data_IF_304152121466
#
_entry.id   IF_304152121466
#
_cell.length_a   1.000
_cell.length_b   1.000
_cell.length_c   1.000
_cell.angle_alpha   90.00
_cell.angle_beta   90.00
_cell.angle_gamma   90.00
#
_symmetry.space_group_name_H-M   'P 1'
#
loop_
_entity.id
_entity.type
_entity.pdbx_description
1 polymer ?
#
# COMPACT_ATOMS: atom_id res chain seq x y z
N UNK A 1 9.79 3.29 25.10
CA UNK A 1 9.53 2.90 23.31
C UNK A 1 9.05 3.61 22.64
N UNK A 2 9.58 3.51 21.60
CA UNK A 2 9.02 4.52 20.26
C UNK A 2 8.42 3.60 19.36
N UNK A 3 7.65 4.11 18.69
CA UNK A 3 6.81 3.54 17.59
C UNK A 3 6.99 4.84 16.03
N UNK A 4 7.25 4.36 15.68
CA UNK A 4 7.24 5.48 13.80
C UNK A 4 5.99 4.87 12.69
N UNK A 5 5.36 5.44 12.57
CA UNK A 5 4.50 5.53 11.58
C UNK A 5 4.76 5.84 10.44
N UNK A 6 5.03 5.10 9.02
CA UNK A 6 5.37 4.90 8.32
C UNK A 6 4.82 5.65 7.32
N UNK A 7 5.23 6.37 6.24
CA UNK A 7 4.97 6.94 5.12
C UNK A 7 3.64 5.83 4.24
N UNK A 8 2.33 6.65 3.70
CA UNK A 8 1.76 6.00 3.50
C UNK A 8 2.30 5.51 1.99
N UNK A 9 2.79 5.58 1.16
CA UNK A 9 3.30 4.39 0.28
C UNK A 9 4.15 3.26 0.87
N UNK A 10 4.90 3.76 1.90
CA UNK A 10 5.56 2.46 2.35
C UNK A 10 4.37 1.23 3.08
N UNK A 11 3.20 1.79 3.09
CA UNK A 11 1.65 1.28 3.83
C UNK A 11 1.48 0.26 3.33
N UNK A 12 1.47 0.99 1.68
CA UNK A 12 0.81 0.11 0.07
C UNK A 12 2.05 -0.89 -0.23
N UNK A 13 2.98 -0.69 -0.23
CA UNK A 13 4.30 -1.17 -0.76
C UNK A 13 4.26 -2.69 0.47
N UNK A 14 3.86 -2.60 1.50
CA UNK A 14 3.94 -3.73 2.86
C UNK A 14 3.08 -4.39 2.45
N UNK A 15 1.55 -3.64 2.70
CA UNK A 15 0.58 -4.40 2.33
C UNK A 15 0.33 -5.52 0.88
N UNK A 16 0.58 -4.87 -0.04
CA UNK A 16 0.77 -5.53 -0.95
C UNK A 16 1.79 -6.53 -0.79
N UNK A 17 3.08 -6.30 -0.37
CA UNK A 17 4.41 -7.13 -0.54
C UNK A 17 3.87 -8.42 0.40
N UNK A 18 3.16 -8.13 1.24
CA UNK A 18 3.23 -9.17 2.57
C UNK A 18 1.76 -10.30 2.03
N UNK A 19 0.99 -9.41 1.43
CA UNK A 19 -0.38 -9.98 1.32
C UNK A 19 0.11 -11.23 -0.08
N UNK A 20 0.23 -10.53 -0.85
CA UNK A 20 0.69 -11.31 -2.49
C UNK A 20 1.79 -12.48 -2.38
N UNK A 21 2.81 -12.33 -1.52
CA UNK A 21 4.30 -12.75 -1.86
C UNK A 21 4.58 -13.20 -0.67
N UNK A 22 4.44 -13.19 0.75
CA UNK A 22 4.52 -13.73 2.01
C UNK A 22 3.51 -14.69 2.84
N UNK A 23 2.47 -14.08 2.68
CA UNK A 23 1.31 -14.72 3.29
C UNK A 23 0.95 -16.14 3.03
N UNK A 24 1.53 -17.08 4.54
CA UNK A 24 1.17 -18.31 4.07
C UNK A 24 2.28 -19.35 3.36
N UNK A 25 3.68 -18.44 2.60
CA UNK A 25 4.62 -18.98 2.34
C UNK A 25 5.64 -19.15 2.53
N UNK A 26 5.96 -17.69 3.26
CA UNK A 26 7.66 -16.98 3.84
C UNK A 26 8.32 -16.24 2.96
N UNK A 27 9.05 -15.82 3.61
CA UNK A 27 10.51 -14.93 3.11
C UNK A 27 11.03 -15.36 1.57
N UNK A 28 10.93 -16.65 1.98
CA UNK A 28 11.96 -17.48 0.80
C UNK A 28 11.14 -17.49 -0.52
N UNK A 29 9.97 -17.36 -0.51
CA UNK A 29 9.38 -17.46 -1.68
C UNK A 29 9.22 -15.89 -2.41
N UNK A 30 9.45 -15.02 -1.66
CA UNK A 30 10.29 -13.29 -2.32
C UNK A 30 11.20 -13.26 -3.25
N UNK A 31 11.36 -13.15 -4.26
CA UNK A 31 12.54 -13.21 -5.06
C UNK A 31 12.93 -11.53 -5.15
N UNK A 32 11.94 -10.82 -6.07
CA UNK A 32 12.09 -9.31 -5.90
C UNK A 32 10.69 -8.47 -5.66
N UNK A 33 11.10 -7.23 -5.43
CA UNK A 33 9.76 -6.15 -5.77
C UNK A 33 10.02 -5.03 -5.82
N UNK A 34 9.39 -4.72 -7.52
CA UNK A 34 9.41 -3.52 -7.67
C UNK A 34 8.52 -2.16 -7.67
N UNK A 35 8.61 -1.21 -7.86
CA UNK A 35 7.47 -0.42 -7.52
C UNK A 35 7.94 1.02 -7.65
N UNK A 36 6.86 1.49 -8.65
CA UNK A 36 6.97 2.84 -9.02
C UNK A 36 5.78 3.98 -8.04
N UNK A 37 6.16 4.59 -7.19
CA UNK A 37 5.50 5.63 -6.67
C UNK A 37 4.33 6.75 -7.21
N UNK A 38 3.62 7.11 -8.01
CA UNK A 38 3.18 7.69 -8.14
C UNK A 38 2.34 9.22 -7.76
N UNK A 39 3.31 10.18 -7.22
CA UNK A 39 2.66 10.96 -5.89
C UNK A 39 1.71 12.24 -6.46
N UNK A 40 0.68 12.45 -5.86
CA UNK A 40 0.12 13.68 -5.91
C UNK A 40 0.98 14.91 -5.73
N UNK A 41 0.45 16.22 -6.03
CA UNK A 41 1.49 16.82 -6.05
C UNK A 41 1.29 17.32 -4.87
N UNK A 42 0.33 17.63 -4.08
CA UNK A 42 0.55 18.17 -2.60
C UNK A 42 -0.06 17.38 -1.58
N UNK A 43 0.34 17.32 -0.22
CA UNK A 43 -1.10 17.00 0.79
C UNK A 43 -2.16 17.99 0.23
N UNK A 44 -3.05 17.68 1.16
CA UNK A 44 -4.77 18.80 1.18
C UNK A 44 -4.36 20.02 2.07
N UNK A 45 -3.64 20.21 2.55
CA UNK A 45 -3.59 20.96 3.42
C UNK A 45 -2.00 21.29 2.98
N UNK A 46 -1.44 21.65 2.01
CA UNK A 46 -0.17 22.25 1.91
C UNK A 46 -0.30 23.12 0.76
N UNK A 47 0.14 24.44 0.76
CA UNK A 47 -0.51 25.78 -0.16
C UNK A 47 1.16 25.81 -1.19
N UNK A 48 2.28 24.88 -1.16
CA UNK A 48 3.26 24.97 -1.11
C UNK A 48 3.17 24.47 -3.01
N UNK A 49 3.40 25.20 -3.87
CA UNK A 49 4.29 25.00 -4.94
C UNK A 49 3.19 24.32 -6.52
N UNK A 50 3.23 24.82 -7.10
CA UNK A 50 2.45 24.86 -8.63
C UNK A 50 3.36 23.80 -9.67
N UNK A 51 2.84 22.22 -9.21
CA UNK A 51 3.74 21.62 -10.06
C UNK A 51 2.47 21.51 -11.59
N UNK A 52 3.39 22.20 -12.46
CA UNK A 52 2.55 22.30 -14.35
C UNK A 52 3.14 20.84 -15.12
N UNK A 53 3.85 20.01 -14.27
CA UNK A 53 4.12 18.49 -14.91
C UNK A 53 4.88 17.53 -14.12
N UNK A 54 4.99 16.44 -14.46
CA UNK A 54 5.18 14.99 -13.93
C UNK A 54 7.02 15.53 -13.75
N UNK A 55 7.30 14.77 -12.04
CA UNK A 55 8.41 15.41 -12.10
C UNK A 55 9.23 13.98 -11.31
N UNK A 56 10.25 13.39 -12.19
CA UNK A 56 11.11 12.12 -11.21
C UNK A 56 11.48 12.75 -9.99
N UNK A 57 11.69 11.93 -9.14
CA UNK A 57 12.18 11.81 -8.12
C UNK A 57 13.81 11.08 -8.56
N UNK A 58 14.89 11.85 -8.46
CA UNK A 58 16.07 11.29 -8.19
C UNK A 58 16.55 10.01 -7.17
N UNK A 59 17.39 8.96 -7.48
CA UNK A 59 17.14 7.72 -6.44
C UNK A 59 18.35 8.06 -5.35
N UNK A 60 17.88 7.96 -4.49
CA UNK A 60 18.81 8.23 -3.09
C UNK A 60 19.79 7.21 -2.67
N UNK A 61 19.60 6.14 -3.01
CA UNK A 61 19.98 4.45 -2.85
C UNK A 61 20.47 3.68 -4.42
N UNK A 62 21.47 3.45 -4.27
CA UNK A 62 21.64 2.69 -5.45
C UNK A 62 21.10 0.92 -5.16
N UNK A 63 20.64 0.60 -4.01
CA UNK A 63 20.15 -0.18 -3.63
C UNK A 63 18.53 -0.70 -3.56
N UNK A 64 18.05 0.40 -3.26
CA UNK A 64 16.73 0.86 -2.89
C UNK A 64 15.91 1.98 -3.94
N UNK A 65 16.53 2.67 -4.07
CA UNK A 65 16.18 3.28 -5.29
C UNK A 65 15.54 5.05 -4.25
N UNK A 66 14.72 4.91 -4.16
CA UNK A 66 13.83 6.03 -3.63
C UNK A 66 13.27 4.96 -2.02
N UNK A 67 13.54 6.12 -0.99
CA UNK A 67 13.47 5.82 0.63
C UNK A 67 11.79 5.34 0.73
N UNK A 68 11.10 4.67 -0.18
CA UNK A 68 10.24 4.10 -0.13
C UNK A 68 10.00 2.24 -0.05
N UNK A 69 10.85 2.13 -0.71
CA UNK A 69 11.43 0.84 -0.66
C UNK A 69 12.36 0.34 0.40
N UNK A 70 13.05 1.15 0.63
CA UNK A 70 13.80 1.67 1.93
C UNK A 70 13.22 1.64 3.25
N UNK A 71 12.32 2.22 3.36
CA UNK A 71 11.79 2.24 4.82
C UNK A 71 10.82 0.49 4.97
N UNK A 72 9.93 0.18 3.42
CA UNK A 72 9.26 -0.77 3.69
C UNK A 72 10.16 -2.18 3.94
N UNK A 73 11.79 -2.21 3.46
CA UNK A 73 12.68 -3.24 3.55
C UNK A 73 12.96 -3.29 5.07
N UNK A 74 13.07 -2.02 5.86
CA UNK A 74 13.32 -1.62 7.36
C UNK A 74 12.17 -2.18 8.57
N UNK A 75 10.81 -1.98 7.74
CA UNK A 75 9.26 -2.88 8.32
C UNK A 75 9.86 -4.66 8.02
N UNK A 76 10.14 -4.72 7.34
CA UNK A 76 10.53 -6.64 7.14
C UNK A 76 11.46 -6.78 7.79
N UNK A 77 12.53 -5.86 8.22
CA UNK A 77 13.94 -6.36 8.91
C UNK A 77 13.51 -6.36 9.97
N UNK A 78 12.09 -5.88 10.73
CA UNK A 78 11.97 -6.02 12.18
C UNK A 78 11.55 -7.38 12.19
N UNK A 79 10.73 -8.00 11.62
CA UNK A 79 10.73 -9.25 11.48
C UNK A 79 11.58 -10.90 11.29
N UNK A 80 12.88 -10.37 10.86
CA UNK A 80 14.22 -10.47 10.11
C UNK A 80 14.01 -11.22 9.09
N UNK A 81 13.08 -10.35 7.98
CA UNK A 81 13.38 -11.01 6.30
C UNK A 81 14.05 -9.95 5.74
N UNK A 82 14.57 -10.51 5.14
CA UNK A 82 15.90 -9.32 4.09
C UNK A 82 15.51 -9.20 2.71
N UNK A 83 14.78 -8.26 2.28
CA UNK A 83 13.86 -8.54 1.07
C UNK A 83 14.98 -7.85 0.33
N UNK A 84 14.75 -8.27 -1.46
CA UNK A 84 14.80 -7.76 -2.45
C UNK A 84 13.99 -6.64 -3.08
N UNK A 85 13.85 -4.99 -2.56
CA UNK A 85 13.17 -4.44 -3.01
C UNK A 85 13.59 -3.06 -3.64
N UNK A 86 12.94 -2.84 -4.38
CA UNK A 86 13.43 -1.50 -5.39
C UNK A 86 12.41 -0.61 -5.70
N UNK A 87 12.62 0.92 -5.72
CA UNK A 87 11.54 1.93 -5.68
C UNK A 87 11.83 3.06 -6.31
N UNK A 88 10.89 3.67 -7.09
CA UNK A 88 11.35 4.61 -7.82
C UNK A 88 10.09 5.16 -7.71
N UNK A 89 9.88 6.92 -7.68
CA UNK A 89 9.11 7.88 -7.74
C UNK A 89 9.07 8.83 -8.43
N UNK A 90 7.44 9.48 -8.71
CA UNK A 90 7.17 10.74 -9.35
C UNK A 90 6.14 11.75 -8.93
N UNK A 91 6.82 12.76 -9.16
CA UNK A 91 5.28 13.64 -8.56
C UNK A 91 4.19 14.04 -10.03
N UNK A 92 3.22 14.20 -9.55
CA UNK A 92 2.16 14.60 -10.62
C UNK A 92 1.51 15.37 -10.50
N UNK A 93 0.67 16.44 -11.41
CA UNK A 93 -0.03 17.35 -11.00
C UNK A 93 -1.40 17.29 -10.69
N UNK A 94 -1.87 16.52 -9.93
CA UNK A 94 -2.96 16.05 -9.55
C UNK A 94 -3.32 15.77 -7.81
N UNK A 95 -4.48 15.75 -7.50
CA UNK A 95 -4.19 16.05 -6.11
C UNK A 95 -5.00 14.98 -5.41
N UNK A 96 -5.56 13.98 -6.36
CA UNK A 96 -6.54 13.02 -5.47
C UNK A 96 -5.23 11.49 -5.43
N UNK A 97 -5.07 11.26 -4.39
CA UNK A 97 -4.48 9.79 -3.88
C UNK A 97 -2.96 9.81 -4.56
N UNK A 98 -1.99 8.65 -3.73
CA UNK A 98 -1.23 8.39 -4.70
C UNK A 98 -1.33 7.09 -5.23
N UNK A 99 -0.43 6.52 -6.55
CA UNK A 99 -0.72 5.56 -7.46
C UNK A 99 0.64 5.06 -6.87
N UNK A 100 0.33 3.49 -6.90
CA UNK A 100 1.64 2.67 -7.19
C UNK A 100 1.35 1.42 -7.92
N UNK A 101 2.14 1.48 -8.93
CA UNK A 101 2.72 0.03 -9.49
C UNK A 101 3.35 -1.01 -8.86
N UNK A 102 3.04 -2.13 -9.24
CA UNK A 102 3.63 -2.93 -8.41
C UNK A 102 4.36 -3.79 -9.55
N UNK A 103 5.40 -4.76 -9.06
CA UNK A 103 5.75 -5.71 -9.81
C UNK A 103 6.84 -7.26 -9.03
N UNK A 104 5.82 -8.26 -8.59
CA UNK A 104 6.09 -8.91 -7.54
C UNK A 104 6.98 -10.03 -8.31
N UNK A 105 8.32 -10.79 -7.74
CA UNK A 105 8.56 -11.93 -8.30
C UNK A 105 8.47 -12.79 -7.22
N UNK A 106 8.06 -14.49 -7.49
CA UNK A 106 7.80 -14.88 -6.59
C UNK A 106 8.68 -16.25 -6.83
N UNK A 107 8.93 -17.38 -6.27
CA UNK A 107 9.28 -18.94 -6.84
C UNK A 107 8.78 -19.63 -6.66
N UNK A 108 7.29 -19.83 -6.28
CA UNK A 108 6.43 -20.55 -6.47
C UNK A 108 5.45 -20.08 -7.01
N UNK A 109 4.65 -20.88 -8.25
CA UNK A 109 3.79 -20.51 -9.39
C UNK A 109 2.44 -19.93 -8.62
N UNK A 110 2.12 -19.31 -9.52
CA UNK A 110 0.98 -18.25 -8.66
C UNK A 110 -0.18 -18.34 -9.62
N UNK A 111 -1.65 -18.55 -9.72
CA UNK A 111 -2.22 -18.26 -10.49
C UNK A 111 -3.36 -16.73 -10.21
N UNK A 112 -3.69 -16.33 -11.15
CA UNK A 112 -4.61 -14.60 -10.79
C UNK A 112 -5.73 -14.82 -10.07
N UNK A 113 -5.96 -15.95 -9.87
CA UNK A 113 -7.35 -16.08 -9.14
C UNK A 113 -6.98 -16.29 -7.46
N UNK A 114 -5.66 -17.09 -6.92
CA UNK A 114 -5.50 -17.49 -6.71
C UNK A 114 -4.38 -16.16 -5.55
N UNK A 115 -4.18 -14.98 -6.51
CA UNK A 115 -3.66 -13.26 -6.26
C UNK A 115 -4.90 -12.80 -5.83
N UNK A 116 -5.73 -12.69 -6.42
CA UNK A 116 -7.76 -12.15 -5.91
C UNK A 116 -7.78 -12.87 -5.07
N UNK A 117 -7.91 -13.86 -4.74
CA UNK A 117 -8.10 -14.74 -3.29
C UNK A 117 -7.79 -14.17 -2.21
N UNK A 118 -6.35 -14.05 -2.30
CA UNK A 118 -5.75 -13.65 -0.88
C UNK A 118 -5.56 -11.96 -0.95
N UNK A 119 -5.92 -11.22 -2.10
CA UNK A 119 -5.98 -10.08 -1.68
C UNK A 119 -7.19 -9.40 -0.92
N UNK A 120 -8.43 -10.36 -1.46
CA UNK A 120 -9.93 -10.61 -0.75
C UNK A 120 -10.26 -10.79 0.66
N UNK A 121 -9.25 -11.82 1.03
CA UNK A 121 -8.82 -12.65 2.74
C UNK A 121 -8.25 -11.30 3.31
N UNK A 122 -7.56 -10.10 3.07
CA UNK A 122 -6.90 -9.88 3.76
C UNK A 122 -7.85 -8.34 3.81
N UNK A 123 -8.19 -8.09 4.88
CA UNK A 123 -9.43 -6.59 5.85
C UNK A 123 -8.47 -5.62 5.02
N UNK A 124 -7.82 -5.24 5.15
CA UNK A 124 -6.14 -3.95 4.73
C UNK A 124 -6.44 -4.20 3.34
N UNK A 125 -7.11 -4.40 2.23
CA UNK A 125 -7.27 -4.41 0.84
C UNK A 125 -8.62 -4.27 0.50
N UNK A 126 -8.64 -3.28 -0.24
CA UNK A 126 -9.84 -3.40 -1.18
C UNK A 126 -9.45 -3.55 -2.44
N UNK A 127 -10.61 -3.96 -3.25
CA UNK A 127 -10.68 -4.18 -4.77
C UNK A 127 -11.45 -3.13 -5.14
N UNK A 128 -11.04 -3.13 -6.65
CA UNK A 128 -11.94 -1.97 -7.31
C UNK A 128 -12.33 -1.94 -8.82
N UNK A 129 -13.32 -1.70 -9.18
CA UNK A 129 -13.26 -1.80 -10.63
C UNK A 129 -13.11 0.17 -11.37
N UNK A 130 -12.75 1.00 -10.30
CA UNK A 130 -13.10 2.16 -10.73
C UNK A 130 -11.00 2.15 -11.20
N UNK A 131 -10.83 2.83 -11.92
CA UNK A 131 -9.78 3.23 -12.32
C UNK A 131 -9.08 5.18 -12.51
N UNK A 132 -10.07 5.65 -11.84
CA UNK A 132 -9.25 6.60 -11.49
C UNK A 132 -9.61 6.99 -9.92
N UNK A 133 -8.78 8.12 -9.19
CA UNK A 133 -8.00 8.76 -7.78
C UNK A 133 -9.41 8.68 -7.49
N UNK A 134 -9.59 10.30 -8.04
CA UNK A 134 -10.82 11.09 -7.81
C UNK A 134 -12.15 10.33 -7.62
N UNK A 135 -12.73 8.99 -8.63
CA UNK A 135 -13.66 8.27 -8.12
C UNK A 135 -13.73 7.72 -6.95
N UNK A 136 -12.60 7.09 -6.73
CA UNK A 136 -12.21 6.27 -5.41
C UNK A 136 -12.40 6.98 -3.91
N UNK A 137 -11.84 8.41 -3.98
CA UNK A 137 -11.97 9.68 -3.51
C UNK A 137 -13.63 9.82 -3.42
N UNK A 138 -14.47 10.11 -4.05
CA UNK A 138 -15.78 10.51 -4.06
C UNK A 138 -16.77 9.15 -3.40
N UNK A 139 -16.11 8.02 -3.37
CA UNK A 139 -16.57 6.68 -2.89
C UNK A 139 -17.07 7.09 -1.41
N UNK A 140 -15.41 7.00 -0.80
CA UNK A 140 -15.17 7.25 0.16
C UNK A 140 -15.98 7.96 0.89
N UNK A 141 -15.93 9.55 0.40
CA UNK A 141 -17.07 10.91 0.65
C UNK A 141 -18.53 10.61 0.68
N UNK A 142 -19.16 10.25 0.00
CA UNK A 142 -20.39 9.46 -0.22
C UNK A 142 -21.00 8.81 0.85
N UNK A 143 -19.90 7.64 1.22
CA UNK A 143 -20.31 6.83 2.16
C UNK A 143 -19.96 7.93 3.58
N UNK A 144 -20.05 8.84 3.54
CA UNK A 144 -19.91 9.44 4.89
C UNK A 144 -18.50 9.21 5.37
N UNK A 145 -17.56 8.80 4.79
CA UNK A 145 -16.26 8.85 5.52
C UNK A 145 -14.66 9.98 5.03
N UNK A 146 -15.46 11.25 4.83
CA UNK A 146 -14.78 12.84 4.31
C UNK A 146 -13.82 12.29 3.27
N UNK A 147 -13.49 11.58 2.38
CA UNK A 147 -12.75 10.84 1.66
C UNK A 147 -12.13 10.06 2.25
N UNK A 148 -12.09 9.57 3.87
CA UNK A 148 -10.84 8.13 4.25
C UNK A 148 -11.82 6.79 3.70
N UNK A 149 -10.58 6.24 3.51
CA UNK A 149 -10.52 4.88 3.49
C UNK A 149 -9.80 4.28 4.42
N UNK A 150 -10.26 3.40 5.03
CA UNK A 150 -9.37 2.84 6.14
C UNK A 150 -8.58 1.97 5.85
N UNK A 151 -8.46 0.92 4.56
CA UNK A 151 -7.97 0.22 3.61
C UNK A 151 -6.90 0.43 4.02
N UNK A 152 -5.60 -0.37 4.06
CA UNK A 152 -4.61 0.43 3.63
C UNK A 152 -3.91 0.03 2.10
N UNK A 153 -4.54 -0.37 1.17
CA UNK A 153 -4.72 -0.19 0.18
C UNK A 153 -6.07 -0.47 -0.43
N UNK A 154 -5.94 -0.10 -1.84
CA UNK A 154 -7.20 0.14 -2.94
C UNK A 154 -6.75 -0.52 -4.11
N UNK A 155 -6.68 -1.96 -4.64
CA UNK A 155 -6.31 -2.57 -5.91
C UNK A 155 -7.07 -2.08 -6.86
N UNK A 156 -6.84 -1.67 -8.35
CA UNK A 156 -7.62 -1.77 -9.36
C UNK A 156 -7.30 -3.23 -10.19
N UNK A 157 -8.51 -3.96 -9.89
CA UNK A 157 -9.09 -5.13 -10.48
C UNK A 157 -8.42 -5.60 -11.39
N UNK A 158 -8.88 -4.82 -12.30
CA UNK A 158 -8.25 -5.11 -13.79
C UNK A 158 -7.14 -5.01 -14.29
N UNK A 159 -6.41 -4.65 -13.49
CA UNK A 159 -4.66 -4.07 -14.10
C UNK A 159 -3.70 -5.57 -13.67
N UNK A 160 -4.92 -6.15 -12.61
CA UNK A 160 -3.91 -7.45 -11.94
C UNK A 160 -3.61 -8.13 -12.89
N UNK A 161 -2.21 -9.26 -13.43
CA UNK A 161 -1.65 -9.62 -14.32
C UNK A 161 -0.54 -10.57 -13.45
N UNK A 162 -0.69 -11.96 -13.81
CA UNK A 162 0.25 -12.84 -13.87
C UNK A 162 0.88 -13.28 -14.88
N UNK A 163 2.46 -13.03 -14.77
CA UNK A 163 3.25 -13.39 -15.95
C UNK A 163 4.30 -14.35 -15.69
N UNK A 164 4.37 -15.47 -16.41
CA UNK A 164 5.26 -16.80 -16.49
C UNK A 164 4.87 -17.58 -15.31
N UNK A 165 3.75 -17.52 -14.38
CA UNK A 165 3.11 -18.16 -13.17
C UNK A 165 3.70 -17.35 -12.05
N UNK A 166 4.53 -16.29 -12.10
CA UNK A 166 5.42 -15.95 -11.16
C UNK A 166 5.75 -14.82 -11.19
N UNK A 167 5.48 -13.82 -11.77
CA UNK A 167 5.67 -11.96 -11.53
C UNK A 167 4.15 -11.81 -11.67
N UNK A 168 3.64 -11.31 -10.20
CA UNK A 168 2.69 -10.54 -10.53
C UNK A 168 3.02 -8.70 -10.57
N UNK A 169 1.83 -8.33 -11.44
CA UNK A 169 1.73 -7.02 -11.80
C UNK A 169 0.43 -6.32 -11.36
N UNK A 170 0.18 -5.17 -11.44
CA UNK A 170 -0.90 -4.42 -11.16
C UNK A 170 -0.56 -3.11 -10.42
N UNK A 171 -1.71 -2.57 -10.16
CA UNK A 171 -1.51 -0.60 -10.08
C UNK A 171 -3.20 -0.70 -8.76
N UNK A 172 -2.30 0.10 -7.71
CA UNK A 172 -3.37 0.22 -5.98
C UNK A 172 -3.23 1.37 -6.44
N UNK A 173 -4.04 1.98 -5.30
CA UNK A 173 -4.33 3.39 -5.08
C UNK A 173 -3.74 4.09 -3.40
N UNK A 174 -3.18 4.49 -2.93
CA UNK A 174 -2.78 4.64 -1.90
C UNK A 174 -3.59 5.76 -0.78
N UNK A 175 -4.82 5.09 -0.17
CA UNK A 175 -5.52 6.05 0.77
C UNK A 175 -5.28 6.88 1.88
N UNK A 176 -4.59 7.79 1.52
CA UNK A 176 -3.07 8.31 2.50
C UNK A 176 -3.40 8.69 3.31
N UNK A 177 -4.58 9.65 3.79
CA UNK A 177 -4.96 9.55 5.18
C UNK A 177 -5.75 8.96 5.99
N UNK A 178 -6.37 7.87 5.03
CA UNK A 178 -6.61 6.52 6.56
C UNK A 178 -6.14 5.36 6.38
N UNK A 179 -4.63 5.15 6.03
CA UNK A 179 -4.09 3.87 6.49
C UNK A 179 -2.89 5.02 7.25
N UNK A 180 -2.95 6.03 7.47
CA UNK A 180 -1.81 6.62 8.53
C UNK A 180 -2.91 6.76 10.02
N UNK A 181 -3.90 7.18 9.41
CA UNK A 181 -5.11 7.01 10.63
C UNK A 181 -4.98 5.66 11.28
N UNK A 182 -5.49 4.58 10.34
CA UNK A 182 -5.48 3.53 10.87
C UNK A 182 -4.26 2.85 11.68
N UNK A 183 -3.46 2.86 11.27
CA UNK A 183 -1.73 2.62 11.87
C UNK A 183 -1.47 3.74 12.97
N UNK A 184 -1.86 4.87 12.90
CA UNK A 184 -2.14 5.81 14.49
C UNK A 184 -2.32 4.82 15.71
N UNK A 185 -3.73 5.03 15.48
CA UNK A 185 -5.24 4.07 16.54
C UNK A 185 -4.56 2.91 16.69
N UNK A 186 -3.98 1.70 15.72
CA UNK A 186 -3.18 0.38 15.99
C UNK A 186 -2.22 0.50 17.02
N UNK A 187 -1.31 1.63 16.97
CA UNK A 187 -0.07 1.84 17.22
C UNK A 187 -0.09 2.50 19.49
N UNK A 188 -1.58 3.39 19.34
CA UNK A 188 -1.88 3.99 20.67
C UNK A 188 -3.10 2.42 21.32
N UNK A 189 -3.88 1.77 20.87
CA UNK A 189 -4.59 0.56 20.94
C UNK A 189 -3.35 -0.25 21.64
N UNK A 190 -2.49 -0.68 21.03
CA UNK A 190 -1.21 -1.74 21.26
C UNK A 190 -0.65 -1.26 22.12
N UNK A 191 -0.38 0.33 22.41
CA UNK A 191 0.44 1.29 24.08
C UNK A 191 -0.36 0.89 25.15
N UNK A 192 -2.06 0.73 25.09
CA UNK A 192 -2.84 1.10 26.12
C UNK A 192 -3.22 -0.37 26.11
N UNK A 193 -3.25 -1.45 25.60
CA UNK A 193 -4.09 -2.74 25.45
C UNK A 193 -3.13 -3.84 24.69
N UNK A 194 -2.03 -4.02 24.78
CA UNK A 194 -1.05 -4.88 23.99
C UNK A 194 -1.48 -6.18 23.42
N UNK A 195 -1.89 -6.87 24.82
CA UNK A 195 -2.91 -8.03 24.70
C UNK A 195 -4.09 -8.39 23.97
N UNK A 196 -4.75 -7.35 24.18
CA UNK A 196 -6.28 -6.97 23.02
C UNK A 196 -6.12 -6.09 22.20
N UNK A 197 -5.37 -5.25 21.58
CA UNK A 197 -5.27 -4.39 20.52
C UNK A 197 -5.71 -4.65 19.43
N UNK A 198 -5.80 -5.80 18.83
CA UNK A 198 -6.15 -6.91 17.79
C UNK A 198 -8.00 -6.70 17.32
N UNK A 199 -8.20 -7.00 18.66
CA UNK A 199 -9.75 -7.20 19.17
C UNK A 199 -10.50 -6.19 19.14
N UNK A 200 -9.43 -4.82 19.86
CA UNK A 200 -10.43 -3.33 19.62
C UNK A 200 -10.14 -2.68 18.57
N UNK A 201 -9.14 -2.78 17.56
CA UNK A 201 -9.03 -2.59 16.17
C UNK A 201 -10.40 -3.38 15.21
N UNK A 202 -10.56 -4.30 15.31
CA UNK A 202 -11.66 -5.55 15.21
C UNK A 202 -13.05 -4.42 15.20
N UNK A 203 -13.07 -3.42 16.03
CA UNK A 203 -14.45 -2.53 16.07
C UNK A 203 -14.90 -2.00 15.34
N UNK A 204 -13.57 -1.33 14.45
CA UNK A 204 -13.39 -0.62 13.02
C UNK A 204 -13.92 -1.20 11.61
N UNK A 205 -14.62 -2.61 11.92
CA UNK A 205 -14.67 -3.58 10.82
C UNK A 205 -15.55 -2.98 10.05
N UNK A 206 -16.57 -2.09 10.50
CA UNK A 206 -17.52 -1.40 9.75
C UNK A 206 -17.04 -0.54 8.96
N UNK A 207 -15.85 0.07 9.10
CA UNK A 207 -14.96 0.68 8.04
C UNK A 207 -14.26 0.43 6.79
N UNK A 208 -14.22 -0.83 7.03
CA UNK A 208 -13.81 -1.21 5.88
C UNK A 208 -14.01 -1.64 4.82
N UNK A 209 -13.97 -1.59 3.26
CA UNK A 209 -14.51 -2.01 2.41
C UNK A 209 -13.42 -3.45 1.47
N UNK A 210 -14.25 -4.38 1.08
CA UNK A 210 -14.16 -5.48 0.30
C UNK A 210 -14.14 -5.02 -0.81
N UNK A 211 -15.00 -4.10 -1.39
CA UNK A 211 -14.83 -3.71 -2.76
C UNK A 211 -15.35 -2.12 -2.48
N UNK A 212 -14.73 -1.18 -3.47
CA UNK A 212 -14.93 -0.03 -3.98
C UNK A 212 -15.78 0.62 -5.11
#
# INVERSE_FOLDING_TARGET
QFIQIVSCNTHNISCITKTIALDGVGSENFVAGKYVCIRRANDMHQEDGYIPSPQVNVHQSNQYGSHHAEDAAAVFKTLDMDLNMFSSAMKVNSQYMHVLWFNLRVNESISLNEVKDKLSANKYVALTAKDMTSTVFSFGRDHGHYGRILNQTVVVEQTLNVRNGNEINGFCFTPQDGNSLLSSLSATLWFLYPHSYKDKLDSLSDLFFDHI
#
